data_IF_600129302319
#
_entry.id   IF_600129302319
#
_cell.length_a   1.000
_cell.length_b   1.000
_cell.length_c   1.000
_cell.angle_alpha   90.00
_cell.angle_beta   90.00
_cell.angle_gamma   90.00
#
_symmetry.space_group_name_H-M   'P 1'
#
loop_
_entity.id
_entity.type
_entity.pdbx_description
1 polymer ?
#
# COMPACT_ATOMS: atom_id res chain seq x y z
N UNK A 1 -9.86 -1.89 -26.46
CA UNK A 1 -9.49 -1.82 -26.03
C UNK A 1 -8.73 -2.61 -25.55
N UNK A 2 -8.94 -2.64 -25.39
CA UNK A 2 -8.43 -2.69 -24.58
C UNK A 2 -7.72 -3.07 -23.52
N UNK A 3 -8.04 -2.26 -22.77
CA UNK A 3 -7.73 -2.46 -21.44
C UNK A 3 -8.15 -3.03 -20.62
N UNK A 4 -7.50 -3.98 -19.92
CA UNK A 4 -8.13 -5.24 -18.89
C UNK A 4 -8.78 -4.27 -17.62
N UNK A 5 -9.72 -5.05 -17.73
CA UNK A 5 -10.32 -4.15 -16.79
C UNK A 5 -9.86 -4.64 -15.04
N UNK A 6 -9.39 -5.68 -14.99
CA UNK A 6 -8.70 -6.22 -13.97
C UNK A 6 -7.22 -5.25 -13.64
N UNK A 7 -7.04 -4.69 -14.71
CA UNK A 7 -5.44 -4.27 -14.03
C UNK A 7 -5.89 -2.38 -13.75
N UNK A 8 -7.37 -1.93 -13.84
CA UNK A 8 -7.92 -0.81 -13.13
C UNK A 8 -7.55 -0.13 -12.18
N UNK A 9 -6.99 0.95 -11.71
CA UNK A 9 -5.80 1.01 -10.28
C UNK A 9 -7.22 0.79 -9.48
N UNK A 10 -6.81 0.11 -8.42
CA UNK A 10 -7.49 0.22 -7.59
C UNK A 10 -7.24 1.41 -6.44
N UNK A 11 -8.22 1.65 -6.58
CA UNK A 11 -8.36 3.33 -5.79
C UNK A 11 -8.96 2.83 -4.68
N UNK A 12 -7.92 2.81 -3.58
CA UNK A 12 -8.51 2.11 -2.67
C UNK A 12 -9.17 3.16 -1.69
N UNK A 13 -8.62 4.26 -1.02
CA UNK A 13 -9.02 5.15 -0.51
C UNK A 13 -8.54 6.60 -0.82
N UNK A 14 -9.15 7.52 -0.01
CA UNK A 14 -8.64 8.87 -0.38
C UNK A 14 -8.52 9.36 1.08
N UNK A 15 -8.06 10.48 0.96
CA UNK A 15 -8.44 11.35 2.17
C UNK A 15 -7.95 13.12 2.13
N UNK A 16 -8.34 13.85 3.45
CA UNK A 16 -7.92 15.36 3.36
C UNK A 16 -6.98 15.24 4.16
N UNK A 17 -6.04 15.75 3.75
CA UNK A 17 -4.63 15.83 5.35
C UNK A 17 -5.29 17.07 6.06
N UNK A 18 -5.58 16.27 7.33
CA UNK A 18 -6.05 16.77 8.66
C UNK A 18 -4.86 17.81 9.17
N UNK A 19 -5.42 18.61 10.11
CA UNK A 19 -4.35 19.48 10.82
C UNK A 19 -3.45 18.72 11.80
N UNK A 20 -4.20 18.03 12.45
CA UNK A 20 -2.57 17.17 13.20
C UNK A 20 -2.18 16.46 12.31
N UNK A 21 -1.75 16.60 10.89
CA UNK A 21 -0.73 15.63 10.03
C UNK A 21 0.07 17.07 9.68
N UNK A 22 0.10 18.37 10.19
CA UNK A 22 0.66 19.08 9.44
C UNK A 22 1.94 19.67 10.61
N UNK A 23 3.29 19.65 10.02
CA UNK A 23 4.33 20.14 10.91
C UNK A 23 4.10 21.70 10.74
N UNK A 24 5.24 21.49 11.40
CA UNK A 24 5.44 23.35 11.78
C UNK A 24 5.65 24.37 10.61
N UNK A 25 6.55 23.44 9.32
CA UNK A 25 6.55 24.50 7.62
C UNK A 25 5.24 24.23 7.06
N UNK A 26 3.86 23.73 8.15
CA UNK A 26 2.57 23.92 6.94
C UNK A 26 2.44 22.86 6.17
N UNK A 27 2.99 21.68 6.18
CA UNK A 27 3.10 20.78 5.35
C UNK A 27 2.99 19.22 6.19
N UNK A 28 2.77 18.27 4.94
CA UNK A 28 2.00 16.80 5.72
C UNK A 28 3.01 16.70 6.21
N UNK A 29 3.33 15.94 7.63
CA UNK A 29 4.88 15.48 8.32
C UNK A 29 5.30 13.79 7.49
N UNK A 30 6.23 13.51 7.27
CA UNK A 30 6.33 12.76 6.44
C UNK A 30 6.49 10.97 7.21
N UNK A 31 5.98 11.12 8.32
CA UNK A 31 5.10 9.61 9.00
C UNK A 31 4.34 9.25 8.64
N UNK A 32 3.14 10.95 8.39
CA UNK A 32 1.90 10.50 8.20
C UNK A 32 1.72 9.95 6.82
N UNK A 33 2.78 9.75 6.18
CA UNK A 33 2.11 9.67 4.54
C UNK A 33 2.64 8.10 5.01
N UNK A 34 3.60 7.71 5.54
CA UNK A 34 4.06 5.53 5.64
C UNK A 34 2.47 5.28 6.69
N UNK A 35 1.71 6.41 7.64
CA UNK A 35 0.53 5.80 8.21
C UNK A 35 -0.25 5.86 7.27
N UNK A 36 -0.85 6.70 6.57
CA UNK A 36 -1.85 6.20 5.49
C UNK A 36 -1.25 5.57 4.09
N UNK A 37 -0.10 5.17 3.71
CA UNK A 37 0.39 3.98 2.93
C UNK A 37 -0.31 2.92 3.05
N UNK A 38 0.27 1.92 4.90
CA UNK A 38 0.21 0.93 5.75
C UNK A 38 -1.88 1.19 5.69
N UNK A 39 -2.48 1.95 6.04
CA UNK A 39 -3.77 1.85 6.01
C UNK A 39 -4.26 1.62 4.84
N UNK A 40 -4.06 1.74 3.53
CA UNK A 40 -4.10 1.87 1.94
C UNK A 40 -4.31 0.23 1.60
N UNK A 41 -2.76 0.08 2.13
CA UNK A 41 -2.54 -1.22 2.15
C UNK A 41 -3.27 -2.53 2.85
N UNK A 42 -3.91 -2.08 3.94
CA UNK A 42 -4.72 -3.01 4.55
C UNK A 42 -5.99 -3.00 4.08
N UNK A 43 -6.63 -1.76 3.50
CA UNK A 43 -8.07 -2.34 2.87
C UNK A 43 -7.84 -2.74 1.61
N UNK A 44 -6.78 -2.60 0.73
CA UNK A 44 -6.86 -3.44 -0.42
C UNK A 44 -6.90 -5.03 0.37
N UNK A 45 -6.24 -5.35 0.70
CA UNK A 45 -6.16 -6.47 1.72
C UNK A 45 -7.23 -7.07 2.05
N UNK A 46 -8.30 -6.40 3.18
CA UNK A 46 -9.68 -6.15 2.83
C UNK A 46 -10.19 -7.05 2.21
N UNK A 47 -10.24 -6.94 1.16
CA UNK A 47 -11.26 -7.61 -0.29
C UNK A 47 -11.01 -8.94 -0.37
N UNK A 48 -9.62 -9.67 0.07
CA UNK A 48 -9.34 -11.04 0.44
C UNK A 48 -10.23 -11.57 1.50
N UNK A 49 -11.01 -12.27 0.84
CA UNK A 49 -12.03 -12.92 2.01
C UNK A 49 -11.72 -14.36 2.37
N UNK A 50 -11.94 -14.48 3.01
CA UNK A 50 -12.02 -15.46 4.51
C UNK A 50 -11.16 -16.69 3.95
N UNK A 51 -9.78 -16.36 3.73
CA UNK A 51 -9.09 -17.50 3.35
C UNK A 51 -7.94 -18.07 4.72
N UNK A 52 -7.47 -19.35 4.29
CA UNK A 52 -6.16 -19.72 5.16
C UNK A 52 -5.18 -18.74 5.20
N UNK A 53 -5.17 -17.54 4.94
CA UNK A 53 -3.84 -16.44 4.43
C UNK A 53 -2.52 -16.92 5.62
N UNK A 54 -1.31 -17.25 5.51
CA UNK A 54 -0.55 -16.58 6.67
C UNK A 54 -0.22 -15.22 7.34
N UNK A 55 0.47 -15.21 8.28
CA UNK A 55 0.30 -14.16 8.68
C UNK A 55 1.16 -13.10 8.24
N UNK A 56 1.68 -11.64 8.50
CA UNK A 56 2.49 -11.10 7.82
C UNK A 56 3.16 -10.17 8.94
N UNK A 57 4.11 -9.76 8.55
CA UNK A 57 4.90 -9.10 9.31
C UNK A 57 5.66 -7.85 8.69
N UNK A 58 5.50 -6.46 8.40
CA UNK A 58 5.96 -5.33 7.94
C UNK A 58 7.02 -5.70 8.34
N UNK A 59 8.05 -5.82 6.60
CA UNK A 59 9.47 -6.39 6.38
C UNK A 59 10.25 -5.29 6.36
N UNK A 60 9.73 -4.28 5.63
CA UNK A 60 10.31 -2.89 4.88
C UNK A 60 9.55 -1.94 4.59
N UNK A 61 9.74 -0.55 4.89
CA UNK A 61 8.75 0.43 4.18
C UNK A 61 9.60 1.45 3.45
N UNK A 62 9.43 1.73 2.20
CA UNK A 62 10.31 2.97 1.65
C UNK A 62 9.47 3.94 1.20
N UNK A 63 9.71 5.40 0.91
CA UNK A 63 8.92 5.97 0.66
C UNK A 63 9.50 7.15 0.15
N UNK A 64 9.32 7.79 -1.36
CA UNK A 64 9.76 9.04 -1.98
C UNK A 64 8.95 9.74 -1.89
N UNK A 65 9.54 11.00 -1.78
CA UNK A 65 8.03 12.16 -1.70
C UNK A 65 8.62 13.22 -2.87
N UNK A 66 7.79 13.34 -3.74
CA UNK A 66 7.93 14.52 -4.78
C UNK A 66 7.37 16.11 -4.58
N UNK A 67 6.41 15.99 -3.24
CA UNK A 67 5.32 17.09 -3.33
C UNK A 67 4.76 17.61 -2.17
N UNK A 68 5.34 18.91 -1.97
CA UNK A 68 4.51 18.40 -0.20
C UNK A 68 2.70 18.55 -0.54
N UNK A 69 2.36 17.96 0.65
CA UNK A 69 0.81 18.44 0.78
C UNK A 69 0.89 19.04 1.97
N UNK A 70 -0.48 20.21 1.89
CA UNK A 70 -1.04 20.94 3.12
C UNK A 70 -2.04 20.26 3.19
N UNK A 71 -2.69 21.78 4.31
CA UNK A 71 -3.71 21.12 4.83
C UNK A 71 -5.30 21.38 4.50
N UNK A 72 -5.69 20.50 4.02
CA UNK A 72 -7.06 20.31 3.63
C UNK A 72 -6.85 19.64 1.82
N UNK A 73 -5.93 19.50 1.61
CA UNK A 73 -5.35 18.97 0.10
C UNK A 73 -6.21 17.34 0.00
N UNK A 74 -6.65 17.11 -0.87
CA UNK A 74 -7.83 15.94 -1.12
C UNK A 74 -6.57 14.90 -1.94
N UNK A 75 -6.27 13.65 -1.31
CA UNK A 75 -5.04 13.05 -2.06
C UNK A 75 -5.62 11.75 -2.17
N UNK A 76 -5.76 10.74 -3.32
CA UNK A 76 -6.00 9.64 -3.93
C UNK A 76 -4.99 8.87 -3.89
N UNK A 77 -5.51 8.09 -2.89
CA UNK A 77 -4.37 6.39 -2.94
C UNK A 77 -4.79 5.21 -4.34
N UNK A 78 -3.65 5.00 -4.39
CA UNK A 78 -4.07 3.48 -5.69
C UNK A 78 -2.96 2.37 -4.88
N UNK A 79 -3.46 1.61 -4.95
CA UNK A 79 -2.34 0.12 -4.21
C UNK A 79 -1.95 -0.65 -5.57
N UNK A 80 -0.95 -0.92 -5.59
CA UNK A 80 -0.60 -1.99 -6.80
C UNK A 80 0.11 -2.72 -6.10
N UNK A 81 0.11 -4.14 -6.53
CA UNK A 81 1.17 -5.26 -6.48
C UNK A 81 2.66 -4.91 -6.24
N UNK A 82 3.89 -4.70 -6.54
CA UNK A 82 5.18 -4.06 -6.66
C UNK A 82 5.92 -5.66 -6.98
N UNK A 83 6.05 -6.48 -5.94
CA UNK A 83 6.43 -7.81 -6.84
C UNK A 83 5.96 -9.03 -5.78
N UNK A 84 6.09 -10.24 -5.84
CA UNK A 84 5.70 -11.28 -5.57
C UNK A 84 6.72 -12.26 -5.23
N UNK A 85 7.40 -12.23 -3.50
CA UNK A 85 8.70 -13.47 -4.15
C UNK A 85 8.33 -14.63 -3.07
N UNK A 86 8.90 -15.57 -2.75
CA UNK A 86 8.68 -16.68 -2.13
C UNK A 86 7.90 -16.56 -1.30
N UNK A 87 8.31 -15.70 -0.43
CA UNK A 87 7.67 -15.62 0.61
C UNK A 87 7.04 -14.43 1.53
N UNK A 88 7.45 -13.06 0.49
CA UNK A 88 7.14 -12.03 0.45
C UNK A 88 5.96 -11.19 -0.31
N UNK A 89 5.08 -10.34 0.10
CA UNK A 89 4.60 -9.84 -0.91
C UNK A 89 4.90 -8.25 -1.17
N UNK A 90 5.13 -7.65 -1.92
CA UNK A 90 5.54 -6.17 -1.96
C UNK A 90 4.38 -5.32 -2.45
N UNK A 91 3.95 -3.87 -1.84
CA UNK A 91 2.63 -3.16 -2.12
C UNK A 91 3.59 -1.81 -2.67
N UNK A 92 2.86 -1.37 -3.79
CA UNK A 92 3.33 0.12 -3.52
C UNK A 92 1.84 0.99 -4.05
N UNK A 93 2.35 2.09 -2.64
CA UNK A 93 0.91 3.01 -2.77
C UNK A 93 1.27 4.36 -3.48
N UNK A 94 0.22 4.47 -4.11
CA UNK A 94 0.82 5.74 -5.43
C UNK A 94 0.19 6.36 -4.48
N UNK A 95 0.85 7.86 -3.95
CA UNK A 95 -0.67 8.87 -3.74
C UNK A 95 -0.73 10.38 -4.52
N UNK A 96 -1.71 10.83 -5.36
CA UNK A 96 -1.71 11.53 -6.23
C UNK A 96 -2.50 12.95 -5.68
N UNK A 97 -2.68 14.23 -5.71
CA UNK A 97 -3.54 15.22 -5.73
C UNK A 97 -3.83 16.13 -6.92
N UNK A 98 -4.79 15.95 -7.21
CA UNK A 98 -5.04 16.62 -8.44
C UNK A 98 -4.47 16.04 -9.46
N UNK A 99 -4.77 14.55 -9.90
CA UNK A 99 -4.00 13.49 -10.66
C UNK A 99 -2.21 13.67 -11.02
N UNK A 100 -1.55 14.33 -9.98
CA UNK A 100 -0.14 14.64 -10.08
C UNK A 100 0.35 14.06 -8.81
N UNK A 101 1.85 13.33 -9.21
CA UNK A 101 2.24 12.83 -8.29
C UNK A 101 2.60 13.23 -6.96
N UNK A 102 2.57 12.78 -5.73
CA UNK A 102 3.17 13.71 -4.53
C UNK A 102 4.02 12.73 -3.33
N UNK A 103 3.68 11.21 -3.70
CA UNK A 103 4.70 10.51 -2.58
C UNK A 103 4.15 9.42 -3.80
N UNK A 104 5.14 7.95 -3.50
CA UNK A 104 4.88 6.71 -3.44
C UNK A 104 5.54 5.92 -2.36
N UNK A 105 5.07 5.30 -1.64
CA UNK A 105 5.55 4.34 -0.58
C UNK A 105 5.20 3.20 -1.01
N UNK A 106 6.49 2.43 -1.28
CA UNK A 106 6.48 0.76 -0.93
C UNK A 106 6.73 -0.10 0.28
N UNK A 107 5.66 -0.97 0.68
CA UNK A 107 5.74 -1.61 1.72
C UNK A 107 5.53 -3.45 1.41
N UNK A 108 6.60 -3.97 2.02
CA UNK A 108 6.96 -5.32 1.79
C UNK A 108 6.69 -5.74 2.99
N UNK A 109 5.43 -7.06 2.63
CA UNK A 109 5.28 -7.78 4.31
C UNK A 109 6.07 -9.43 3.47
N UNK A 110 5.91 -9.95 4.70
CA UNK A 110 7.04 -11.04 4.77
C UNK A 110 6.01 -12.27 5.72
N UNK A 111 5.47 -12.98 4.91
CA UNK A 111 4.60 -14.36 5.30
C UNK A 111 5.59 -15.18 6.56
N UNK A 112 4.97 -15.22 7.91
CA UNK A 112 5.43 -15.97 8.80
C UNK A 112 4.52 -16.62 9.55
N UNK A 113 4.93 -17.96 10.17
CA UNK A 113 4.17 -18.52 11.09
C UNK A 113 3.79 -17.27 12.13
N UNK A 114 2.81 -17.14 13.11
CA UNK A 114 1.94 -16.37 13.95
C UNK A 114 3.11 -16.36 15.39
N UNK A 115 3.24 -17.87 15.81
CA UNK A 115 3.75 -18.20 17.04
C UNK A 115 4.62 -18.03 16.78
N UNK A 116 5.82 -18.74 15.73
CA UNK A 116 7.50 -18.85 16.04
C UNK A 116 7.75 -17.57 15.35
N UNK A 117 7.25 -16.41 14.55
CA UNK A 117 7.43 -15.91 13.44
C UNK A 117 8.75 -16.47 12.83
N UNK A 118 8.52 -17.34 12.08
CA UNK A 118 9.47 -17.98 11.22
C UNK A 118 8.83 -18.01 9.30
N UNK A 119 9.81 -17.92 8.83
CA UNK A 119 9.24 -17.33 7.67
C UNK A 119 8.78 -18.34 6.90
N UNK A 120 7.42 -18.64 6.50
CA UNK A 120 6.62 -19.75 5.92
C UNK A 120 7.13 -19.18 4.25
N UNK A 121 6.35 -19.90 3.37
CA UNK A 121 6.11 -20.12 1.83
C UNK A 121 4.74 -18.85 1.65
N UNK A 122 4.64 -18.58 0.48
CA UNK A 122 3.01 -18.28 0.21
C UNK A 122 2.57 -19.18 -0.32
N UNK A 123 0.96 -19.55 -0.09
CA UNK A 123 0.46 -20.61 -0.41
C UNK A 123 0.23 -19.97 -2.25
N UNK A 124 0.34 -20.82 -3.12
CA UNK A 124 0.02 -20.36 -4.25
C UNK A 124 -1.28 -20.17 -4.76
N UNK A 125 -2.76 -20.22 -3.87
CA UNK A 125 -3.96 -19.45 -4.16
C UNK A 125 -3.63 -17.71 -3.94
N UNK A 126 -2.58 -17.77 -2.77
CA UNK A 126 -2.29 -16.13 -2.54
C UNK A 126 -1.50 -15.55 -3.24
N UNK A 127 -0.67 -15.93 -3.94
CA UNK A 127 0.16 -15.53 -5.40
C UNK A 127 -0.53 -15.62 -6.39
N UNK A 128 -1.25 -16.22 -6.94
CA UNK A 128 -2.32 -16.57 -7.69
C UNK A 128 -3.55 -15.22 -7.39
N UNK A 129 -4.08 -14.93 -6.06
CA UNK A 129 -4.40 -13.60 -6.69
C UNK A 129 -3.44 -12.31 -6.23
N UNK A 130 -2.60 -12.53 -5.86
CA UNK A 130 -1.97 -11.21 -5.96
C UNK A 130 -1.21 -11.10 -7.54
N UNK A 131 -1.01 -11.73 -8.06
CA UNK A 131 -0.57 -11.43 -9.47
C UNK A 131 -1.50 -10.73 -9.78
N UNK A 132 -3.19 -11.12 -10.39
CA UNK A 132 -3.89 -10.37 -10.98
C UNK A 132 -4.18 -8.63 -10.74
N UNK A 133 -2.95 -8.31 -9.79
CA UNK A 133 -2.96 -6.62 -9.29
C UNK A 133 -1.11 -6.16 -9.42
N UNK A 134 -0.04 -7.02 -10.03
CA UNK A 134 1.30 -6.69 -10.15
C UNK A 134 1.12 -5.89 -10.81
N UNK A 135 1.98 -4.70 -10.84
CA UNK A 135 1.78 -3.71 -11.83
C UNK A 135 3.21 -3.53 -13.12
#
# INVERSE_FOLDING_TARGET
MGKEPSKVPNKVHEFRVPYRDIDVNGEMFRAAYVVRAEEAVTEFWRRRKGRDDPWFDVAKVNSTFHSPLKLGDLVHMHVGVSKIGGKTAGFTVHMTRDGEAVAETEVVWAACNPETREPIALPEELRDWLYQFLD
#
